data_IF_256165485547
#
_entry.id   IF_256165485547
#
_cell.length_a   1.000
_cell.length_b   1.000
_cell.length_c   1.000
_cell.angle_alpha   90.00
_cell.angle_beta   90.00
_cell.angle_gamma   90.00
#
_symmetry.space_group_name_H-M   'P 1'
#
loop_
_entity.id
_entity.type
_entity.pdbx_description
1 polymer ?
#
# COMPACT_ATOMS: atom_id res chain seq x y z
N UNK A 1 -22.43 -8.04 -7.33
CA UNK A 1 -21.58 -6.92 -7.40
C UNK A 1 -21.13 -6.10 -6.07
N UNK A 2 -20.63 -6.11 -5.13
CA UNK A 2 -21.09 -5.58 -3.73
C UNK A 2 -19.89 -3.69 -4.00
N UNK A 3 -20.61 -2.88 -3.88
CA UNK A 3 -19.65 -1.58 -4.69
C UNK A 3 -18.26 -1.50 -3.94
N UNK A 4 -18.26 -1.48 -2.88
CA UNK A 4 -16.86 -1.64 -2.05
C UNK A 4 -15.89 -2.68 -2.62
N UNK A 5 -15.72 -3.91 -3.68
CA UNK A 5 -15.00 -4.33 -4.40
C UNK A 5 -15.03 -3.35 -5.75
N UNK A 6 -15.74 -2.49 -6.47
CA UNK A 6 -15.51 -1.85 -7.60
C UNK A 6 -14.90 -0.56 -6.87
N UNK A 7 -14.77 0.22 -5.77
CA UNK A 7 -13.94 1.21 -5.15
C UNK A 7 -12.79 0.37 -4.95
N UNK A 8 -12.14 -0.67 -4.73
CA UNK A 8 -11.09 -0.86 -4.71
C UNK A 8 -10.36 -1.52 -6.13
N UNK A 9 -11.08 -1.46 -6.90
CA UNK A 9 -10.72 -1.85 -7.82
C UNK A 9 -10.52 -0.60 -9.12
N UNK A 10 -10.74 0.30 -8.63
CA UNK A 10 -11.11 1.81 -9.43
C UNK A 10 -9.75 2.77 -8.44
N UNK A 11 -9.75 2.21 -7.06
CA UNK A 11 -8.72 2.81 -6.39
C UNK A 11 -7.11 1.74 -6.87
N UNK A 12 -7.31 0.92 -7.43
CA UNK A 12 -6.28 0.60 -7.91
C UNK A 12 -5.34 0.54 -8.88
N UNK A 13 -6.80 0.96 -10.43
CA UNK A 13 -6.00 1.96 -11.28
C UNK A 13 -5.53 2.85 -11.33
N UNK A 14 -6.66 4.00 -10.85
CA UNK A 14 -6.03 5.21 -10.25
C UNK A 14 -4.60 5.37 -9.65
N UNK A 15 -4.45 4.55 -8.65
CA UNK A 15 -2.80 4.48 -7.80
C UNK A 15 -2.06 4.14 -8.93
N UNK A 16 -2.39 3.27 -9.82
CA UNK A 16 -1.34 2.87 -10.83
C UNK A 16 -0.97 3.96 -11.72
N UNK A 17 -2.02 4.59 -12.17
CA UNK A 17 -1.69 5.58 -13.05
C UNK A 17 -1.10 6.60 -12.23
N UNK A 18 -1.52 7.20 -10.89
CA UNK A 18 -0.61 7.91 -10.11
C UNK A 18 1.19 8.11 -9.94
N UNK A 19 1.15 6.34 -9.79
CA UNK A 19 2.62 5.72 -9.67
C UNK A 19 3.51 6.06 -10.82
N UNK A 20 2.15 5.59 -12.52
CA UNK A 20 3.55 5.71 -13.22
C UNK A 20 3.63 7.24 -14.01
N UNK A 21 2.63 8.06 -13.68
CA UNK A 21 2.77 9.48 -13.75
C UNK A 21 3.86 10.32 -13.58
N UNK A 22 4.10 10.16 -11.90
CA UNK A 22 4.45 10.40 -10.42
C UNK A 22 5.39 9.46 -9.88
N UNK A 23 6.46 8.96 -11.07
CA UNK A 23 7.32 7.98 -10.10
C UNK A 23 8.09 8.35 -9.37
N UNK A 24 8.58 9.69 -9.05
CA UNK A 24 9.23 10.32 -8.13
C UNK A 24 8.63 10.68 -6.23
N UNK A 25 7.01 10.68 -7.07
CA UNK A 25 6.92 11.27 -5.50
C UNK A 25 6.28 10.02 -4.92
N UNK A 26 7.01 9.74 -3.90
CA UNK A 26 7.12 8.60 -2.72
C UNK A 26 5.92 8.90 -1.52
N UNK A 27 5.70 10.27 -1.37
CA UNK A 27 4.71 10.56 -0.31
C UNK A 27 3.23 9.99 -0.97
N UNK A 28 3.13 10.23 -2.71
CA UNK A 28 1.85 10.19 -2.88
C UNK A 28 1.58 9.06 -3.37
N UNK A 29 2.44 7.73 -3.69
CA UNK A 29 2.13 6.54 -3.75
C UNK A 29 1.91 5.86 -2.01
N UNK A 30 2.50 6.28 -1.23
CA UNK A 30 2.30 5.96 0.37
C UNK A 30 1.35 6.42 0.80
N UNK A 31 1.05 7.52 0.60
CA UNK A 31 -0.77 7.86 0.82
C UNK A 31 -1.41 6.60 -0.27
N UNK A 32 -1.71 6.51 -1.48
CA UNK A 32 -2.72 5.58 -2.56
C UNK A 32 -2.40 3.84 -1.79
N UNK A 33 -1.33 3.75 -1.36
CA UNK A 33 -1.43 2.22 -1.09
C UNK A 33 -2.18 2.35 0.12
N UNK A 34 -1.99 3.26 0.91
CA UNK A 34 -2.64 3.45 2.74
C UNK A 34 -3.75 3.71 2.66
N UNK A 35 -4.68 4.41 1.92
CA UNK A 35 -6.08 4.05 1.29
C UNK A 35 -6.73 2.71 0.45
N UNK A 36 -5.66 2.31 0.21
CA UNK A 36 -6.24 0.38 -0.84
C UNK A 36 -5.80 -0.20 0.73
N UNK A 37 -5.03 -0.37 0.95
CA UNK A 37 -4.55 -1.43 2.33
C UNK A 37 -6.47 -0.85 3.15
N UNK A 38 -6.36 0.34 3.98
CA UNK A 38 -7.76 0.43 4.42
C UNK A 38 -9.00 0.11 3.98
N UNK A 39 -9.64 0.17 2.23
CA UNK A 39 -10.23 -0.21 1.90
C UNK A 39 -10.44 -1.57 1.73
N UNK A 40 -9.26 -2.57 1.38
CA UNK A 40 -9.56 -3.81 2.00
C UNK A 40 -9.77 -4.56 2.93
N UNK A 41 -9.12 -3.72 4.07
CA UNK A 41 -9.30 -4.02 5.49
C UNK A 41 -10.59 -3.81 5.81
N UNK A 42 -11.51 -2.77 5.16
CA UNK A 42 -13.19 -2.71 5.68
C UNK A 42 -13.67 -3.58 4.87
N UNK A 43 -13.40 -3.89 3.28
CA UNK A 43 -14.11 -5.16 2.53
C UNK A 43 -14.23 -6.22 3.31
N UNK A 44 -13.03 -6.92 3.89
CA UNK A 44 -12.43 -8.06 4.22
C UNK A 44 -13.21 -8.17 5.77
N UNK A 45 -13.39 -6.90 6.46
CA UNK A 45 -13.25 -7.15 7.81
C UNK A 45 -11.88 -7.56 8.82
N UNK A 46 -10.98 -7.37 8.21
CA UNK A 46 -9.88 -7.90 8.78
C UNK A 46 -9.47 -7.81 10.22
N UNK A 47 -9.10 -9.00 10.83
CA UNK A 47 -8.96 -8.92 12.24
C UNK A 47 -7.19 -8.35 12.16
N UNK A 48 -7.24 -8.06 13.48
CA UNK A 48 -5.42 -7.20 13.91
C UNK A 48 -4.28 -7.85 13.05
N UNK A 49 -4.34 -9.36 13.41
CA UNK A 49 -3.48 -10.23 12.80
C UNK A 49 -3.41 -9.86 11.45
N UNK A 50 -4.60 -10.04 10.52
CA UNK A 50 -4.22 -9.94 9.00
C UNK A 50 -4.16 -8.43 8.51
N UNK A 51 -4.27 -7.36 9.43
CA UNK A 51 -4.02 -6.26 9.14
C UNK A 51 -1.93 -6.21 9.30
N UNK A 52 -1.49 -6.48 10.59
CA UNK A 52 0.03 -6.75 10.94
C UNK A 52 0.45 -7.76 9.96
N UNK A 53 -0.24 -9.11 8.52
CA UNK A 53 0.72 -9.78 8.17
C UNK A 53 0.69 -9.22 6.59
N UNK A 54 -0.48 -8.19 6.13
CA UNK A 54 -0.79 -7.30 5.14
C UNK A 54 0.35 -6.61 5.25
N UNK A 55 0.41 -5.68 6.76
CA UNK A 55 2.09 -4.53 6.61
C UNK A 55 3.07 -5.03 6.23
N UNK A 56 3.15 -6.47 7.40
CA UNK A 56 4.64 -6.78 6.76
C UNK A 56 5.06 -7.71 5.23
N UNK A 57 4.01 -7.90 4.79
CA UNK A 57 4.21 -7.52 3.32
C UNK A 57 4.31 -6.67 2.23
N UNK A 58 3.43 -5.80 2.71
CA UNK A 58 3.94 -4.68 2.16
C UNK A 58 5.41 -4.02 2.33
N UNK A 59 6.05 -4.06 3.69
CA UNK A 59 7.39 -3.93 4.23
C UNK A 59 8.24 -4.45 3.29
N UNK A 60 8.12 -6.26 3.16
CA UNK A 60 8.92 -6.91 2.60
C UNK A 60 8.90 -6.44 0.38
N UNK A 61 8.13 -5.87 0.40
CA UNK A 61 7.86 -5.47 -0.86
C UNK A 61 8.53 -4.27 -1.39
N UNK A 62 8.21 -3.03 -0.35
CA UNK A 62 8.84 -1.76 -0.20
C UNK A 62 10.44 -2.19 -0.09
N UNK A 63 10.83 -2.91 0.62
CA UNK A 63 12.41 -3.27 0.61
C UNK A 63 13.16 -3.90 -0.45
N UNK A 64 12.43 -4.49 -0.93
CA UNK A 64 12.78 -5.33 -2.11
C UNK A 64 12.32 -4.46 -3.40
N UNK A 65 12.36 -3.60 -3.60
CA UNK A 65 12.04 -2.54 -4.46
C UNK A 65 13.17 -1.43 -4.16
N UNK A 66 14.34 -1.67 -3.77
CA UNK A 66 15.07 -1.03 -3.07
C UNK A 66 14.75 0.52 -2.72
N UNK A 67 13.83 1.39 -2.34
CA UNK A 67 13.06 2.18 -1.86
C UNK A 67 13.58 3.05 -0.59
N UNK A 68 13.91 1.88 0.27
CA UNK A 68 13.57 2.59 2.59
C UNK A 68 15.17 1.69 2.16
N UNK A 69 16.10 2.80 2.93
CA UNK A 69 17.00 1.87 3.81
C UNK A 69 16.65 1.42 5.01
N UNK A 70 17.54 0.56 5.05
CA UNK A 70 17.59 -0.74 6.82
C UNK A 70 17.09 0.49 7.61
N UNK A 71 16.38 0.49 8.27
CA UNK A 71 16.38 0.66 9.90
C UNK A 71 17.52 0.65 10.93
N UNK A 72 18.63 -0.47 10.36
CA UNK A 72 19.73 -0.53 10.85
C UNK A 72 21.27 0.53 10.61
N UNK A 73 20.52 1.38 9.22
CA UNK A 73 21.16 2.36 8.96
C UNK A 73 20.84 3.66 9.54
N UNK A 74 20.02 3.91 10.15
CA UNK A 74 19.92 5.13 10.75
C UNK A 74 20.40 5.17 12.26
N UNK A 75 21.50 4.06 12.49
CA UNK A 75 21.93 4.30 13.52
C UNK A 75 23.55 4.09 13.79
N UNK A 76 24.29 4.56 12.13
CA UNK A 76 25.77 4.75 12.51
C UNK A 76 25.60 6.47 12.22
#
# INVERSE_FOLDING_TARGET
>A
MSGLDEEIALLRVKLRSAVDKHKENLPLMLRGIGLLVTAVSARYRLSKQEKANLADSLDSVIRRSGRCPDAGDLRR
#
